data_IF_475165272665
#
_entry.id   IF_475165272665
#
_cell.length_a   1.000
_cell.length_b   1.000
_cell.length_c   1.000
_cell.angle_alpha   90.00
_cell.angle_beta   90.00
_cell.angle_gamma   90.00
#
_symmetry.space_group_name_H-M   'P 1'
#
loop_
_entity.id
_entity.type
_entity.pdbx_description
1 polymer ?
#
# COMPACT_ATOMS: atom_id res chain seq x y z
N UNK A 1 -10.25 -16.37 3.40
CA UNK A 1 -9.90 -15.02 3.66
C UNK A 1 -8.89 -14.95 2.58
N UNK A 2 -8.99 -13.44 1.61
CA UNK A 2 -8.62 -13.08 0.66
C UNK A 2 -7.58 -12.56 0.53
N UNK A 3 -6.65 -12.86 -0.21
CA UNK A 3 -5.12 -12.28 -0.24
C UNK A 3 -5.48 -10.36 -0.57
N UNK A 4 -4.14 -10.10 0.23
CA UNK A 4 -4.26 -8.72 0.06
C UNK A 4 -4.05 -7.85 -1.46
N UNK A 5 -4.16 -7.16 -1.88
CA UNK A 5 -3.65 -6.57 -3.41
C UNK A 5 -3.36 -5.18 -3.20
N UNK A 6 -2.27 -4.48 -3.00
CA UNK A 6 -2.13 -2.90 -3.37
C UNK A 6 -2.00 -2.60 -4.71
N UNK A 7 -1.78 -1.26 -4.51
CA UNK A 7 -2.25 -0.23 -5.89
C UNK A 7 -1.49 1.15 -5.65
N UNK A 8 -0.23 0.95 -5.82
CA UNK A 8 0.74 2.20 -5.77
C UNK A 8 0.64 2.90 -7.42
N UNK A 9 0.51 4.31 -6.71
CA UNK A 9 0.44 5.78 -7.92
C UNK A 9 1.65 6.29 -7.46
N UNK A 10 2.42 6.35 -8.54
CA UNK A 10 3.00 7.27 -8.82
C UNK A 10 3.67 8.37 -9.40
N UNK A 11 4.71 9.34 -8.61
CA UNK A 11 5.08 10.43 -9.29
C UNK A 11 5.01 10.73 -10.93
N UNK A 12 5.11 9.65 -11.30
CA UNK A 12 5.34 9.88 -13.11
C UNK A 12 3.89 9.56 -13.59
N UNK A 13 2.97 9.56 -12.68
CA UNK A 13 1.71 8.77 -13.81
C UNK A 13 1.72 7.27 -13.54
N UNK A 14 2.54 6.44 -13.60
CA UNK A 14 2.61 5.61 -13.64
C UNK A 14 1.49 4.36 -12.47
N UNK A 15 1.21 3.16 -12.37
CA UNK A 15 0.49 2.84 -11.60
C UNK A 15 1.19 1.19 -11.65
N UNK A 16 0.87 0.83 -10.14
CA UNK A 16 1.75 -1.12 -10.24
C UNK A 16 0.66 -1.04 -9.34
N UNK A 17 -0.20 -2.76 -9.77
CA UNK A 17 -0.86 -3.31 -8.72
C UNK A 17 -0.25 -4.93 -8.34
N UNK A 18 0.18 -5.29 -7.16
CA UNK A 18 0.92 -6.06 -6.81
C UNK A 18 -0.28 -7.17 -5.57
N UNK A 19 -0.98 -8.10 -5.93
CA UNK A 19 -1.21 -9.28 -5.37
C UNK A 19 0.25 -9.96 -4.62
N UNK A 20 -0.23 -10.11 -2.88
CA UNK A 20 0.36 -10.10 -2.07
C UNK A 20 0.07 -11.74 -1.62
N UNK A 21 0.98 -12.61 -0.60
CA UNK A 21 0.46 -13.89 -0.10
C UNK A 21 -0.29 -13.77 1.40
N UNK A 22 0.01 -12.15 1.57
CA UNK A 22 -0.79 -11.83 3.11
C UNK A 22 -2.27 -11.55 2.86
N UNK A 23 -2.91 -12.27 4.07
CA UNK A 23 -4.25 -11.97 4.09
C UNK A 23 -4.81 -10.35 4.51
N UNK A 24 -5.92 -10.02 3.79
CA UNK A 24 -6.31 -8.45 3.81
C UNK A 24 -6.67 -9.09 5.49
N UNK A 25 -6.02 -7.99 6.53
CA UNK A 25 -6.44 -8.00 7.49
C UNK A 25 -6.76 -6.44 8.23
N UNK A 26 -7.76 -6.05 9.24
CA UNK A 26 -7.66 -4.81 9.80
C UNK A 26 -5.99 -4.62 10.39
N UNK A 27 -5.53 -5.49 10.94
CA UNK A 27 -4.19 -5.36 11.64
C UNK A 27 -2.95 -5.22 10.36
N UNK A 28 -3.43 -5.97 9.24
CA UNK A 28 -1.84 -5.48 8.45
C UNK A 28 -2.05 -4.10 7.92
N UNK A 29 -3.77 -3.71 7.61
CA UNK A 29 -3.66 -1.92 7.05
C UNK A 29 -3.04 -1.38 8.56
N UNK A 30 -3.64 -1.41 9.48
CA UNK A 30 -2.67 -1.07 10.57
C UNK A 30 -1.16 -0.38 10.77
N UNK A 31 -0.20 -1.84 10.94
CA UNK A 31 0.88 -1.92 10.10
C UNK A 31 1.33 -0.79 8.94
N UNK A 32 0.38 -0.78 8.02
CA UNK A 32 0.40 -0.80 6.77
C UNK A 32 1.22 1.28 6.97
N UNK A 33 -0.45 1.25 7.97
CA UNK A 33 -0.40 3.00 8.29
C UNK A 33 0.58 3.27 9.17
N UNK A 34 0.69 3.01 10.38
CA UNK A 34 2.08 2.81 10.89
C UNK A 34 3.41 3.04 10.29
N UNK A 35 3.63 2.31 9.17
CA UNK A 35 4.65 2.66 8.47
C UNK A 35 4.57 4.15 7.83
N UNK A 36 3.86 3.67 7.50
CA UNK A 36 3.65 5.33 6.49
C UNK A 36 3.35 6.48 7.37
N UNK A 37 2.80 6.40 8.59
CA UNK A 37 2.88 7.73 9.63
C UNK A 37 4.65 7.99 10.33
N UNK A 38 5.33 6.75 10.24
CA UNK A 38 6.89 6.82 10.65
C UNK A 38 7.69 6.91 8.96
N UNK A 39 7.40 7.56 8.08
CA UNK A 39 8.15 7.67 6.82
C UNK A 39 8.84 6.92 6.22
N UNK A 40 8.07 5.83 6.45
CA UNK A 40 9.25 4.55 5.63
C UNK A 40 9.52 4.92 4.36
N UNK A 41 10.76 4.58 4.44
CA UNK A 41 11.20 4.84 2.81
C UNK A 41 11.00 3.75 1.62
N UNK A 42 10.97 2.49 2.47
CA UNK A 42 10.75 0.95 1.48
C UNK A 42 9.72 0.73 2.10
N UNK A 43 8.41 -0.29 1.08
CA UNK A 43 7.59 -0.79 1.80
C UNK A 43 7.43 -2.31 0.65
N UNK A 44 7.51 -3.37 1.67
CA UNK A 44 7.65 -4.75 1.27
C UNK A 44 6.37 -5.38 0.71
N UNK A 45 6.08 -5.56 -0.29
CA UNK A 45 4.59 -5.88 -0.58
C UNK A 45 4.57 -6.48 -2.44
N UNK A 46 4.02 -8.54 -2.17
CA UNK A 46 4.36 -8.90 -3.21
C UNK A 46 4.92 -9.50 -3.30
N UNK A 47 6.26 -9.54 -2.44
CA UNK A 47 7.77 -10.33 -2.69
C UNK A 47 8.32 -8.90 -3.00
N UNK A 48 8.04 -7.85 -3.52
CA UNK A 48 9.03 -6.41 -3.68
C UNK A 48 9.00 -6.04 -2.63
N UNK A 49 10.25 -4.88 -2.75
CA UNK A 49 10.22 -3.20 -2.40
C UNK A 49 10.17 -2.48 -3.04
N UNK A 50 9.20 -1.69 -2.45
CA UNK A 50 8.63 -0.47 -3.17
C UNK A 50 9.04 0.58 -3.03
N UNK A 51 9.80 1.38 -3.49
CA UNK A 51 10.33 2.66 -2.62
C UNK A 51 9.15 3.53 -3.16
N UNK A 52 8.64 4.54 -1.65
CA UNK A 52 7.94 5.38 -1.30
C UNK A 52 8.22 6.38 -1.10
N UNK A 53 9.63 6.99 -1.68
CA UNK A 53 9.49 8.70 -2.55
C UNK A 53 9.28 8.86 -4.03
N UNK A 54 8.47 7.55 -4.53
CA UNK A 54 8.09 8.19 -5.72
C UNK A 54 6.65 7.82 -5.94
N UNK A 55 6.44 7.23 -4.32
CA UNK A 55 4.48 7.03 -4.37
C UNK A 55 3.74 8.28 -4.25
N UNK A 56 2.71 8.38 -4.26
CA UNK A 56 1.64 9.32 -4.37
C UNK A 56 0.76 9.01 -3.81
N UNK A 57 0.50 8.04 -3.71
CA UNK A 57 -1.11 6.95 -2.94
C UNK A 57 -0.86 5.77 -3.11
N UNK A 58 -0.97 5.35 -2.33
CA UNK A 58 -1.23 3.53 -2.04
C UNK A 58 -2.74 3.16 -1.72
N UNK A 59 -3.19 2.08 -2.42
CA UNK A 59 -4.65 1.88 -1.94
C UNK A 59 -4.66 0.46 -1.75
N UNK A 60 -5.31 -0.21 -0.67
CA UNK A 60 -5.09 -1.31 0.25
C UNK A 60 -6.93 -2.29 0.07
N UNK A 61 -6.52 -3.42 -0.32
CA UNK A 61 -7.91 -3.61 -0.94
C UNK A 61 -7.80 -5.58 -0.68
N UNK A 62 -8.87 -6.44 -0.64
CA UNK A 62 -8.94 -7.68 -0.54
C UNK A 62 -10.15 -8.08 -1.84
N UNK A 63 -10.53 -9.23 -2.34
CA UNK A 63 -11.14 -9.84 -2.99
C UNK A 63 -12.80 -9.86 -3.11
N UNK A 64 -13.28 -9.99 -1.26
CA UNK A 64 -14.17 -10.22 -0.91
C UNK A 64 -15.06 -9.00 -0.55
N UNK A 65 -15.85 -8.78 -1.24
CA UNK A 65 -16.56 -7.34 -1.06
C UNK A 65 -16.01 -5.78 -0.90
N UNK A 66 -16.00 -4.85 -1.26
CA UNK A 66 -15.73 -3.46 -1.49
C UNK A 66 -15.21 -2.87 0.16
N UNK A 67 -13.77 -3.13 0.97
CA UNK A 67 -13.60 -3.16 2.01
C UNK A 67 -12.81 -1.79 1.43
N UNK A 68 -13.23 -0.37 1.86
CA UNK A 68 -12.53 0.57 1.75
C UNK A 68 -11.16 0.99 1.12
N UNK A 69 -11.41 1.57 -0.21
CA UNK A 69 -10.43 2.09 -0.66
C UNK A 69 -9.72 2.97 0.29
N UNK A 70 -8.63 2.66 1.26
CA UNK A 70 -7.80 3.65 1.76
C UNK A 70 -6.88 4.10 1.36
N UNK A 71 -6.94 5.64 0.59
CA UNK A 71 -6.21 6.46 -0.33
C UNK A 71 -5.30 6.97 1.19
N UNK A 72 -4.00 6.49 1.07
CA UNK A 72 -2.82 7.26 2.24
C UNK A 72 -2.40 7.92 1.47
N UNK A 73 -2.34 9.25 1.36
CA UNK A 73 -1.45 10.34 0.57
C UNK A 73 -0.38 10.34 1.37
N UNK A 74 0.58 9.54 0.63
CA UNK A 74 2.45 10.31 1.09
C UNK A 74 2.74 11.51 0.84
N UNK A 75 3.67 12.32 1.56
CA UNK A 75 3.74 13.69 1.88
C UNK A 75 5.40 13.10 2.32
N UNK A 76 6.30 13.17 1.62
CA UNK A 76 7.81 13.25 1.86
C UNK A 76 8.10 14.57 2.17
N UNK A 77 8.38 14.94 3.29
CA UNK A 77 9.44 16.14 4.12
C UNK A 77 10.13 16.44 3.26
N UNK A 78 10.10 17.43 2.90
CA UNK A 78 10.67 18.60 2.14
C UNK A 78 12.66 18.46 2.51
#
# INVERSE_FOLDING_TARGET
MSNAKYKFYYVNGETEELETNEPYTDEANSILNLQLIQNATWLQAGGKHINLANVISIEFAGDQDKRKLEQIKFRPNK
#
